data_IF_537831505620
#
_entry.id   IF_537831505620
#
_cell.length_a   1.000
_cell.length_b   1.000
_cell.length_c   1.000
_cell.angle_alpha   90.00
_cell.angle_beta   90.00
_cell.angle_gamma   90.00
#
_symmetry.space_group_name_H-M   'P 1'
#
loop_
_entity.id
_entity.type
_entity.pdbx_description
1 polymer ?
#
# COMPACT_ATOMS: atom_id res chain seq x y z
N UNK A 1 11.94 -13.77 4.46
CA UNK A 1 11.75 -14.71 4.83
C UNK A 1 12.92 -15.89 5.14
N UNK A 2 14.02 -15.69 5.23
CA UNK A 2 15.23 -16.70 5.41
C UNK A 2 15.30 -17.37 6.59
N UNK A 3 15.05 -16.28 7.68
CA UNK A 3 14.99 -16.38 9.17
C UNK A 3 14.01 -15.87 9.73
N UNK A 4 13.23 -16.86 10.30
CA UNK A 4 11.98 -15.96 10.86
C UNK A 4 11.83 -15.79 12.60
N UNK A 5 13.33 -16.17 13.34
CA UNK A 5 13.70 -15.80 14.70
C UNK A 5 13.13 -14.57 14.82
N UNK A 6 13.79 -13.12 13.96
CA UNK A 6 13.31 -12.09 14.33
C UNK A 6 12.12 -11.44 14.39
N UNK A 7 11.15 -11.73 13.38
CA UNK A 7 9.58 -12.59 13.48
C UNK A 7 8.77 -12.66 14.93
N UNK A 8 9.58 -13.55 14.76
CA UNK A 8 8.69 -14.58 16.10
C UNK A 8 9.50 -13.80 17.35
N UNK A 9 10.57 -13.12 17.67
CA UNK A 9 11.00 -12.87 19.03
C UNK A 9 10.70 -11.75 19.17
N UNK A 10 10.55 -10.76 18.09
CA UNK A 10 9.87 -9.62 18.06
C UNK A 10 8.72 -9.28 17.61
N UNK A 11 7.57 -10.02 17.73
CA UNK A 11 6.48 -10.08 17.48
C UNK A 11 6.24 -9.16 16.53
N UNK A 12 6.88 -9.87 15.21
CA UNK A 12 6.78 -9.07 14.13
C UNK A 12 5.70 -9.58 13.04
N UNK A 13 5.02 -8.84 12.39
CA UNK A 13 3.98 -9.75 11.43
C UNK A 13 3.68 -9.77 10.18
N UNK A 14 4.60 -10.71 9.46
CA UNK A 14 5.01 -10.74 7.70
C UNK A 14 3.60 -10.15 7.22
N UNK A 15 3.83 -9.63 5.96
CA UNK A 15 2.88 -10.02 5.01
C UNK A 15 3.05 -11.52 4.00
N UNK A 16 2.51 -11.58 3.65
CA UNK A 16 2.92 -13.21 2.77
C UNK A 16 1.75 -12.89 1.62
N UNK A 17 2.86 -12.86 0.31
CA UNK A 17 2.23 -12.72 -0.82
C UNK A 17 2.70 -12.94 -2.11
N UNK A 18 2.78 -14.93 -1.74
CA UNK A 18 3.50 -15.75 -2.61
C UNK A 18 2.81 -16.87 -1.57
N UNK A 19 3.12 -18.01 -2.36
CA UNK A 19 3.46 -19.67 -2.41
C UNK A 19 4.67 -19.86 -1.38
N UNK A 20 5.50 -18.99 -2.36
CA UNK A 20 6.96 -19.32 -1.36
C UNK A 20 7.06 -18.95 -0.17
N UNK A 21 6.59 -17.59 -0.20
CA UNK A 21 6.51 -16.44 1.23
C UNK A 21 5.41 -17.75 2.96
N UNK A 22 4.33 -18.52 1.75
CA UNK A 22 3.71 -19.71 2.36
C UNK A 22 4.24 -20.29 3.08
N UNK A 23 5.60 -21.06 1.97
CA UNK A 23 6.17 -22.20 2.81
C UNK A 23 7.01 -21.97 3.54
N UNK A 24 7.45 -21.10 3.85
CA UNK A 24 8.75 -20.67 4.20
C UNK A 24 7.89 -20.19 5.82
N UNK A 25 6.76 -19.69 6.42
CA UNK A 25 6.07 -20.24 7.19
C UNK A 25 4.97 -21.12 7.73
N UNK A 26 5.28 -22.00 7.22
CA UNK A 26 3.92 -22.85 7.52
C UNK A 26 4.11 -23.74 8.78
N UNK A 27 5.07 -23.51 9.23
CA UNK A 27 5.76 -24.23 10.80
C UNK A 27 5.93 -23.37 11.72
N UNK A 28 5.64 -21.81 11.53
CA UNK A 28 6.07 -20.92 12.63
C UNK A 28 4.72 -20.66 13.08
N UNK A 29 4.65 -20.74 13.95
CA UNK A 29 3.66 -20.18 15.37
C UNK A 29 3.75 -18.36 14.82
N UNK A 30 2.83 -18.00 13.83
CA UNK A 30 3.04 -16.14 13.37
C UNK A 30 1.36 -15.79 13.36
N UNK A 31 1.66 -14.69 13.32
CA UNK A 31 0.14 -13.61 13.22
C UNK A 31 0.83 -13.47 11.67
N UNK A 32 0.28 -13.36 10.03
CA UNK A 32 0.45 -12.68 9.29
C UNK A 32 -0.85 -11.81 8.72
N UNK A 33 -0.31 -11.33 7.56
CA UNK A 33 -0.77 -10.56 6.54
C UNK A 33 -1.08 -10.89 5.28
N UNK A 34 -1.92 -10.99 5.10
CA UNK A 34 -2.08 -11.80 3.21
C UNK A 34 -2.52 -10.58 2.12
N UNK A 35 -1.64 -10.46 1.57
CA UNK A 35 -1.98 -9.50 0.10
C UNK A 35 -2.40 -10.21 -0.74
N UNK A 36 -3.22 -9.77 -1.43
CA UNK A 36 -3.98 -10.08 -2.94
C UNK A 36 -3.76 -9.32 -3.80
N UNK A 37 -3.26 -9.22 -4.93
CA UNK A 37 -3.65 -8.33 -6.00
C UNK A 37 -4.73 -8.83 -7.02
N UNK A 38 -5.61 -7.50 -6.45
CA UNK A 38 -6.74 -7.33 -7.34
C UNK A 38 -6.70 -6.37 -8.82
N UNK A 39 -5.39 -6.04 -9.28
CA UNK A 39 -5.68 -5.53 -10.12
C UNK A 39 -4.42 -4.40 -10.49
N UNK A 40 -3.81 -4.61 -9.28
CA UNK A 40 -2.36 -3.45 -9.92
C UNK A 40 -1.37 -4.03 -10.12
N UNK A 41 -0.95 -5.43 -9.86
CA UNK A 41 -0.25 -6.44 -10.37
C UNK A 41 1.53 -5.66 -9.84
N UNK A 42 1.36 -5.84 -9.04
CA UNK A 42 3.12 -5.61 -8.18
C UNK A 42 3.12 -6.99 -7.35
N UNK A 43 2.48 -7.03 -6.44
CA UNK A 43 2.45 -7.99 -5.39
C UNK A 43 0.91 -8.90 -5.08
N UNK A 44 1.25 -10.26 -4.38
CA UNK A 44 -0.08 -10.26 -3.80
C UNK A 44 -0.16 -11.80 -4.95
N UNK A 45 -1.07 -12.49 -4.26
CA UNK A 45 -1.81 -13.68 -4.84
C UNK A 45 -3.06 -12.92 -5.90
N UNK A 46 -3.11 -13.60 -6.68
CA UNK A 46 -3.95 -13.51 -7.34
C UNK A 46 -5.76 -14.43 -6.93
N UNK A 47 -6.51 -13.81 -8.27
CA UNK A 47 -7.81 -14.49 -7.65
C UNK A 47 -7.72 -16.00 -8.18
N UNK A 48 -7.10 -16.46 -9.26
CA UNK A 48 -6.87 -18.24 -9.64
C UNK A 48 -5.92 -18.73 -8.16
N UNK A 49 -4.94 -17.83 -7.78
CA UNK A 49 -4.55 -18.73 -6.58
C UNK A 49 -5.26 -19.12 -5.51
N UNK A 50 -6.76 -18.40 -4.98
CA UNK A 50 -7.51 -18.48 -3.86
C UNK A 50 -7.78 -20.14 -3.81
N UNK A 51 -8.20 -20.73 -4.64
CA UNK A 51 -8.87 -22.22 -4.32
C UNK A 51 -7.26 -23.30 -3.67
N UNK A 52 -6.32 -22.69 -3.97
CA UNK A 52 -4.99 -23.67 -3.17
C UNK A 52 -4.45 -23.26 -2.10
N UNK A 53 -4.79 -21.33 -1.95
CA UNK A 53 -4.53 -20.52 -0.68
C UNK A 53 -5.70 -21.34 0.84
N UNK A 54 -6.65 -21.35 0.18
CA UNK A 54 -7.47 -21.95 1.12
C UNK A 54 -6.94 -23.19 1.37
N UNK A 55 -7.47 -23.93 0.65
CA UNK A 55 -6.47 -25.45 1.24
C UNK A 55 -5.54 -25.25 1.94
N UNK A 56 -4.65 -24.60 1.65
CA UNK A 56 -3.19 -24.60 2.86
C UNK A 56 -3.45 -24.04 3.95
N UNK A 57 -4.45 -22.61 4.24
CA UNK A 57 -5.07 -22.40 5.58
C UNK A 57 -5.47 -23.52 6.47
N UNK A 58 -6.55 -24.01 5.44
CA UNK A 58 -7.45 -25.22 6.26
C UNK A 58 -6.32 -26.49 6.66
N UNK A 59 -5.37 -26.43 6.30
CA UNK A 59 -4.22 -27.61 6.89
C UNK A 59 -3.09 -27.14 7.87
N UNK A 60 -2.80 -25.69 7.76
CA UNK A 60 -1.97 -24.85 8.48
C UNK A 60 -2.53 -24.06 9.47
N UNK A 61 -2.28 -25.28 11.19
CA UNK A 61 -3.28 -24.60 12.21
C UNK A 61 -2.02 -23.48 13.06
N UNK A 62 -1.07 -23.29 12.79
CA UNK A 62 -0.27 -22.86 13.39
C UNK A 62 0.19 -21.30 12.68
N UNK A 63 -0.26 -21.08 11.76
CA UNK A 63 -0.09 -19.91 11.38
C UNK A 63 -1.61 -19.02 11.22
N UNK A 64 -1.26 -17.81 12.50
CA UNK A 64 -2.88 -17.21 12.40
C UNK A 64 -2.57 -15.77 11.56
N UNK A 65 -3.92 -15.93 10.71
CA UNK A 65 -3.96 -14.89 10.09
C UNK A 65 -5.06 -13.96 10.33
N UNK A 66 -4.10 -12.29 10.78
CA UNK A 66 -4.67 -11.26 11.34
C UNK A 66 -5.49 -10.29 10.51
N UNK A 67 -4.86 -10.31 9.08
CA UNK A 67 -5.39 -9.17 7.83
C UNK A 67 -5.18 -10.08 6.63
N UNK A 68 -6.58 -9.31 5.93
CA UNK A 68 -6.36 -9.64 4.47
C UNK A 68 -6.33 -8.10 3.95
N UNK A 69 -5.52 -7.79 2.86
CA UNK A 69 -5.50 -6.77 2.11
C UNK A 69 -4.76 -6.89 0.66
N UNK A 70 -5.52 -5.70 0.14
CA UNK A 70 -5.05 -5.33 -1.57
C UNK A 70 -4.56 -3.80 -1.73
N UNK A 71 -4.27 -3.49 -3.23
CA UNK A 71 -4.19 -1.82 -3.01
C UNK A 71 -4.99 -1.51 -4.20
N UNK A 72 -5.52 -0.40 -4.11
CA UNK A 72 -6.57 0.55 -5.17
C UNK A 72 -5.63 0.80 -6.30
N UNK A 73 -5.38 0.53 -7.38
CA UNK A 73 -4.15 1.01 -7.96
C UNK A 73 -4.94 2.76 -8.75
N UNK A 74 -6.10 2.56 -9.06
CA UNK A 74 -6.56 3.92 -9.65
C UNK A 74 -7.52 4.76 -9.34
N UNK A 75 -8.02 4.68 -7.92
CA UNK A 75 -8.63 5.36 -6.93
C UNK A 75 -8.77 7.02 -7.20
N UNK A 76 -7.67 7.46 -7.92
CA UNK A 76 -7.35 8.84 -7.59
C UNK A 76 -7.98 9.38 -9.31
N UNK A 77 -8.10 8.32 -10.00
CA UNK A 77 -8.51 8.38 -11.60
C UNK A 77 -10.11 8.29 -11.87
N UNK A 78 -11.33 9.27 -12.26
CA UNK A 78 -12.47 9.33 -11.90
C UNK A 78 -12.99 8.42 -13.30
N UNK A 79 -12.36 8.36 -14.76
CA UNK A 79 -12.29 7.95 -15.54
C UNK A 79 -12.13 5.71 -15.82
N UNK A 80 -11.18 5.98 -14.37
CA UNK A 80 -11.39 3.97 -13.92
C UNK A 80 -12.08 3.56 -12.82
N UNK A 81 -13.00 4.71 -12.72
CA UNK A 81 -13.83 4.27 -11.15
C UNK A 81 -14.39 2.57 -11.29
N UNK A 82 -14.90 2.13 -12.67
CA UNK A 82 -15.20 0.87 -12.95
C UNK A 82 -14.53 0.11 -12.67
N UNK A 83 -13.49 0.11 -12.63
CA UNK A 83 -11.64 -0.30 -12.80
C UNK A 83 -11.81 -0.87 -10.51
N UNK A 84 -12.06 0.38 -10.86
CA UNK A 84 -11.71 0.56 -9.09
C UNK A 84 -13.38 -0.11 -8.08
N UNK A 85 -14.32 -0.05 -8.75
CA UNK A 85 -15.33 -0.75 -8.15
C UNK A 85 -14.81 -2.23 -8.26
N UNK A 86 -14.34 -3.01 -9.24
CA UNK A 86 -13.98 -4.40 -9.85
C UNK A 86 -13.22 -5.15 -9.16
N UNK A 87 -12.13 -3.96 -8.40
CA UNK A 87 -10.99 -4.34 -7.49
C UNK A 87 -11.73 -4.40 -5.99
N UNK A 88 -12.17 -3.60 -5.65
CA UNK A 88 -13.53 -3.80 -4.22
C UNK A 88 -13.77 -5.24 -4.24
N UNK A 89 -14.73 -4.98 -5.48
CA UNK A 89 -15.83 -6.78 -5.75
C UNK A 89 -15.12 -7.93 -5.12
N UNK A 90 -13.58 -7.81 -6.07
CA UNK A 90 -13.06 -9.15 -6.45
C UNK A 90 -12.47 -9.03 -4.39
N UNK A 91 -11.91 -7.79 -3.68
CA UNK A 91 -11.18 -7.96 -2.58
C UNK A 91 -12.47 -8.38 -1.63
N UNK A 92 -13.62 -7.90 -1.47
CA UNK A 92 -14.92 -8.54 -0.98
C UNK A 92 -14.73 -9.84 -1.14
N UNK A 93 -15.24 -10.64 -1.99
CA UNK A 93 -15.39 -12.01 -2.27
C UNK A 93 -13.92 -13.08 -2.01
N UNK A 94 -12.71 -12.50 -1.82
CA UNK A 94 -11.58 -12.79 -1.54
C UNK A 94 -11.53 -13.07 -0.07
N UNK A 95 -12.21 -11.66 0.33
CA UNK A 95 -12.11 -12.04 1.91
C UNK A 95 -13.09 -12.97 2.64
N UNK A 96 -14.65 -12.76 1.92
CA UNK A 96 -15.55 -13.71 2.04
C UNK A 96 -14.76 -15.29 2.40
N UNK A 97 -14.73 -15.92 1.21
CA UNK A 97 -13.98 -16.70 1.28
C UNK A 97 -13.00 -17.20 2.03
N UNK A 98 -12.06 -16.41 2.54
CA UNK A 98 -10.39 -16.42 3.84
C UNK A 98 -11.88 -17.16 4.94
N UNK A 99 -12.40 -15.40 4.85
CA UNK A 99 -13.25 -16.01 6.64
C UNK A 99 -13.98 -16.71 6.56
N UNK A 100 -14.44 -17.58 5.59
CA UNK A 100 -15.63 -18.72 5.65
C UNK A 100 -14.62 -19.56 5.54
N UNK A 101 -13.37 -20.25 5.45
CA UNK A 101 -12.42 -20.90 5.38
C UNK A 101 -11.95 -20.85 6.93
N UNK A 102 -11.48 -19.83 7.39
CA UNK A 102 -10.83 -19.60 9.05
C UNK A 102 -11.72 -20.10 10.15
N UNK A 103 -13.16 -19.85 9.63
CA UNK A 103 -14.06 -19.44 10.66
C UNK A 103 -14.15 -18.29 11.28
N UNK A 104 -13.32 -17.32 11.40
CA UNK A 104 -13.28 -16.41 12.37
C UNK A 104 -13.39 -14.79 11.04
N UNK A 105 -13.47 -13.64 11.62
CA UNK A 105 -13.52 -12.12 11.08
C UNK A 105 -11.52 -11.79 11.10
N UNK A 106 -11.38 -11.55 9.75
CA UNK A 106 -9.79 -10.90 10.11
C UNK A 106 -10.16 -9.50 9.57
N UNK A 107 -9.22 -8.47 9.77
CA UNK A 107 -8.89 -7.22 9.08
C UNK A 107 -8.91 -7.23 7.99
N UNK A 108 -9.85 -6.19 7.46
CA UNK A 108 -10.00 -5.76 5.76
C UNK A 108 -9.55 -4.61 5.51
N UNK A 109 -8.62 -4.31 4.46
CA UNK A 109 -7.91 -3.13 4.30
C UNK A 109 -7.66 -3.24 2.64
N UNK A 110 -7.76 -2.06 2.07
CA UNK A 110 -7.87 -1.45 0.82
C UNK A 110 -7.55 -0.39 0.61
N UNK A 111 -8.28 0.61 0.89
CA UNK A 111 -8.25 1.67 0.78
C UNK A 111 -6.98 3.09 1.22
N UNK A 112 -6.15 3.51 -0.19
CA UNK A 112 -5.15 4.39 0.31
C UNK A 112 -5.79 5.62 0.56
N UNK A 113 -4.74 6.80 0.23
CA UNK A 113 -5.52 7.94 0.34
C UNK A 113 -6.69 8.64 -0.31
N UNK A 114 -6.64 7.94 -1.56
CA UNK A 114 -7.67 8.78 -2.66
C UNK A 114 -8.96 7.80 -2.42
N UNK A 115 -8.66 6.44 -2.02
CA UNK A 115 -10.08 5.48 -2.02
C UNK A 115 -10.40 6.06 -0.41
N UNK A 116 -10.15 6.53 0.12
CA UNK A 116 -10.74 6.62 1.51
C UNK A 116 -11.90 8.42 1.11
N UNK A 117 -11.20 9.26 0.35
CA UNK A 117 -12.01 10.04 0.10
C UNK A 117 -12.87 9.84 -1.05
N UNK A 118 -13.20 8.80 -1.78
CA UNK A 118 -13.72 8.68 -3.22
C UNK A 118 -14.85 7.46 -3.05
N UNK A 119 -14.22 6.76 -2.21
CA UNK A 119 -14.80 5.30 -2.09
C UNK A 119 -15.01 5.15 -0.68
N UNK A 120 -16.26 5.54 -0.07
CA UNK A 120 -16.40 4.82 1.02
C UNK A 120 -16.50 3.97 1.61
N UNK A 121 -17.10 2.84 0.89
CA UNK A 121 -17.72 1.65 0.82
C UNK A 121 -16.22 1.07 0.57
N UNK A 122 -15.09 1.36 0.28
CA UNK A 122 -13.48 0.59 0.56
C UNK A 122 -13.00 1.00 1.74
N UNK A 123 -13.57 1.79 3.08
CA UNK A 123 -13.13 1.79 4.12
C UNK A 123 -12.59 0.48 5.06
N UNK A 124 -13.45 -0.71 4.88
CA UNK A 124 -13.58 -1.46 5.28
C UNK A 124 -13.43 -1.78 7.12
N UNK A 125 -12.21 -2.41 7.52
CA UNK A 125 -12.04 -2.15 9.21
C UNK A 125 -11.00 -1.19 9.45
N UNK A 126 -10.08 -1.50 8.05
CA UNK A 126 -9.32 -0.36 8.19
C UNK A 126 -8.36 0.60 6.87
N UNK A 127 -8.21 1.78 7.02
CA UNK A 127 -7.64 1.91 6.28
C UNK A 127 -6.21 2.24 5.85
N UNK A 128 -5.09 2.74 4.89
CA UNK A 128 -3.57 3.16 4.41
C UNK A 128 -3.55 4.19 4.00
N UNK A 129 -3.82 5.40 5.32
CA UNK A 129 -2.93 6.85 4.94
C UNK A 129 -1.91 6.69 4.42
N UNK A 130 -1.51 7.42 3.14
CA UNK A 130 -0.33 7.86 2.31
C UNK A 130 -0.22 8.93 2.14
N UNK A 131 -0.48 9.59 1.04
CA UNK A 131 0.07 11.07 0.42
C UNK A 131 -0.81 12.00 1.25
N UNK A 132 -2.11 11.45 1.82
CA UNK A 132 -2.96 12.75 2.47
C UNK A 132 -2.41 12.89 3.88
N UNK A 133 -1.75 12.26 4.94
CA UNK A 133 -0.83 12.32 5.54
C UNK A 133 -0.31 13.56 6.10
N UNK A 134 0.81 13.48 4.77
CA UNK A 134 1.53 15.10 4.42
C UNK A 134 0.63 16.06 4.09
N UNK A 135 -0.75 16.22 3.97
CA UNK A 135 -1.65 17.35 4.02
C UNK A 135 -1.80 17.38 2.54
N UNK A 136 -1.63 16.48 1.52
CA UNK A 136 -2.19 16.75 0.04
C UNK A 136 -2.88 15.81 -0.05
N UNK A 137 -4.52 16.42 -0.59
CA UNK A 137 -5.11 15.47 -0.69
C UNK A 137 -4.77 15.21 -2.53
N UNK A 138 -5.09 13.56 -2.82
CA UNK A 138 -4.70 12.81 -4.25
C UNK A 138 -5.71 13.76 -5.59
N UNK A 139 -6.86 13.50 -4.85
CA UNK A 139 -8.04 14.01 -5.89
C UNK A 139 -8.54 15.67 -6.21
N UNK A 140 -8.50 16.52 -4.81
CA UNK A 140 -9.07 17.94 -5.01
C UNK A 140 -7.54 18.91 -4.14
N UNK A 141 -6.74 19.94 -5.37
CA UNK A 141 -5.78 20.55 -5.19
C UNK A 141 -6.48 21.33 -3.97
N UNK A 142 -7.61 21.99 -4.05
CA UNK A 142 -8.29 22.76 -3.38
C UNK A 142 -8.75 22.33 -1.71
N UNK A 143 -8.53 20.94 -1.68
CA UNK A 143 -8.77 19.88 -0.16
C UNK A 143 -7.57 20.77 0.65
N UNK A 144 -8.46 21.47 1.95
CA UNK A 144 -7.48 22.18 2.90
C UNK A 144 -7.30 21.04 3.71
N UNK A 145 -6.09 20.18 3.80
CA UNK A 145 -5.59 19.36 4.83
C UNK A 145 -4.86 20.04 4.98
N UNK A 146 -4.69 19.87 6.58
CA UNK A 146 -3.37 20.35 7.42
C UNK A 146 -2.62 19.57 7.61
N UNK A 147 -1.35 20.17 6.87
CA UNK A 147 0.20 18.92 6.83
C UNK A 147 0.90 19.48 8.12
N UNK A 148 1.07 17.99 8.62
CA UNK A 148 1.71 17.64 10.04
C UNK A 148 3.20 17.44 10.12
N UNK A 149 3.99 18.03 8.77
CA UNK A 149 5.15 17.86 8.70
C UNK A 149 5.62 19.71 8.45
N UNK A 150 7.11 19.71 8.64
CA UNK A 150 7.76 21.03 8.47
C UNK A 150 9.14 20.21 7.73
N UNK A 151 9.11 20.93 6.45
CA UNK A 151 10.66 20.80 6.02
C UNK A 151 11.95 21.87 5.95
N UNK A 152 12.50 22.13 6.45
CA UNK A 152 13.42 23.24 6.73
C UNK A 152 14.85 23.19 5.88
N UNK A 153 15.66 24.14 5.90
CA UNK A 153 17.16 24.31 5.39
C UNK A 153 17.90 25.68 5.82
N UNK A 154 18.66 25.75 5.51
CA UNK A 154 19.61 26.83 5.86
C UNK A 154 20.20 27.21 4.65
N UNK A 155 20.09 28.29 3.79
CA UNK A 155 20.92 28.91 2.76
C UNK A 155 22.51 28.84 3.75
N UNK A 156 23.34 28.04 2.90
CA UNK A 156 24.36 27.66 2.90
C UNK A 156 25.65 28.76 2.15
N UNK A 157 25.19 29.13 1.11
CA UNK A 157 25.72 29.87 0.86
C UNK A 157 24.92 31.32 -0.67
N UNK A 158 25.47 32.41 -0.94
CA UNK A 158 24.94 33.42 -1.62
C UNK A 158 25.87 33.90 -2.71
N UNK A 159 25.79 33.67 -3.53
CA UNK A 159 26.48 34.00 -4.80
C UNK A 159 26.47 35.01 -6.12
N UNK A 160 26.94 35.86 -6.42
CA UNK A 160 26.45 36.31 -7.66
C UNK A 160 26.79 35.62 -9.07
N UNK A 161 26.16 35.43 -9.94
CA UNK A 161 26.02 34.19 -11.50
C UNK A 161 25.66 35.73 -12.46
N UNK A 162 26.85 35.64 -13.05
CA UNK A 162 27.10 36.75 -14.58
C UNK A 162 25.72 36.47 -15.86
N UNK A 163 25.00 37.23 -16.43
CA UNK A 163 24.67 37.34 -17.15
C UNK A 163 24.96 36.10 -17.71
N UNK A 164 24.08 35.17 -18.96
CA UNK A 164 24.19 34.49 -19.88
C UNK A 164 25.32 33.02 -18.64
N UNK A 165 25.74 32.88 -17.63
CA UNK A 165 26.23 31.91 -17.21
C UNK A 165 25.56 30.75 -17.16
N UNK A 166 25.47 29.59 -17.58
CA UNK A 166 24.58 28.19 -16.99
C UNK A 166 24.78 28.27 -15.21
N UNK A 167 23.37 27.37 -14.73
CA UNK A 167 23.70 27.56 -13.34
C UNK A 167 23.11 25.70 -12.84
N UNK A 168 23.88 25.25 -12.46
CA UNK A 168 23.55 23.60 -11.91
C UNK A 168 23.68 22.55 -13.07
N UNK A 169 23.60 21.42 -12.74
CA UNK A 169 23.94 19.90 -13.92
C UNK A 169 23.59 20.33 -15.17
N UNK A 170 24.30 19.87 -16.44
CA UNK A 170 23.63 20.61 -17.97
C UNK A 170 23.97 22.03 -17.91
N UNK A 171 23.80 22.93 -17.22
CA UNK A 171 23.54 24.09 -17.43
C UNK A 171 22.04 24.12 -18.02
N UNK A 172 21.22 23.83 -17.94
CA UNK A 172 19.81 24.48 -18.55
C UNK A 172 19.67 25.43 -18.10
N UNK A 173 19.48 25.80 -16.72
CA UNK A 173 19.29 27.33 -16.90
C UNK A 173 19.95 28.21 -17.06
N UNK A 174 20.00 29.15 -17.72
CA UNK A 174 20.73 30.66 -17.82
C UNK A 174 20.09 32.00 -17.19
N UNK A 175 20.93 32.11 -16.35
CA UNK A 175 20.64 33.44 -16.05
C UNK A 175 20.73 34.83 -17.18
N UNK A 176 19.35 35.55 -17.47
CA UNK A 176 19.36 36.58 -18.74
C UNK A 176 20.11 37.83 -17.85
N UNK A 177 20.18 37.62 -16.68
CA UNK A 177 20.92 39.38 -15.80
C UNK A 177 21.82 38.84 -14.65
N UNK A 178 22.62 39.56 -14.65
CA UNK A 178 23.43 39.29 -13.30
C UNK A 178 22.59 39.20 -12.22
N UNK A 179 22.81 38.41 -11.44
CA UNK A 179 21.59 37.78 -10.02
C UNK A 179 22.56 37.19 -9.10
#
# INVERSE_FOLDING_TARGET
LNDLTPYIEQNIQPVISSFESCEKVKNAALKIHLEFDTGMHRLGFDQHDLPQLLSLLKTNSKVDVVSVFSHLAASDTSELDDFTNQQIATFTSVCEAIEATLGKRVIKHIANSAGIERFPSATFDMVRLGIGLYGISPIDKDTKLLPVSSFKTYISQIKTVPAGAGIGYGQHDKSNKDR
#
